data_IF_206333565383
#
_entry.id   IF_206333565383
#
_cell.length_a   1.000
_cell.length_b   1.000
_cell.length_c   1.000
_cell.angle_alpha   90.00
_cell.angle_beta   90.00
_cell.angle_gamma   90.00
#
_symmetry.space_group_name_H-M   'P 1'
#
loop_
_entity.id
_entity.type
_entity.pdbx_description
1 polymer ?
#
# COMPACT_ATOMS: atom_id res chain seq x y z
N UNK A 1 -16.47 20.03 -28.84
CA UNK A 1 -16.31 19.07 -27.75
C UNK A 1 -17.63 18.05 -28.04
N UNK A 2 -16.77 16.73 -27.58
CA UNK A 2 -17.90 15.70 -27.27
C UNK A 2 -19.16 15.75 -26.87
N UNK A 3 -20.40 15.49 -26.69
CA UNK A 3 -21.34 15.34 -25.46
C UNK A 3 -20.34 14.69 -24.24
N UNK A 4 -20.09 13.53 -25.03
CA UNK A 4 -19.02 12.92 -23.48
C UNK A 4 -18.03 14.01 -22.83
N UNK A 5 -17.28 14.09 -23.52
CA UNK A 5 -16.28 15.13 -22.29
C UNK A 5 -17.06 15.85 -21.98
N UNK A 6 -17.90 16.71 -22.34
CA UNK A 6 -18.67 17.56 -21.51
C UNK A 6 -19.78 16.97 -20.10
N UNK A 7 -19.98 15.97 -20.20
CA UNK A 7 -20.42 15.19 -19.01
C UNK A 7 -18.68 14.95 -18.02
N UNK A 8 -17.90 14.90 -18.45
CA UNK A 8 -17.13 14.21 -17.71
C UNK A 8 -16.38 16.13 -17.05
N UNK A 9 -16.07 16.58 -18.12
CA UNK A 9 -15.73 18.03 -17.48
C UNK A 9 -16.98 18.45 -16.46
N UNK A 10 -18.09 18.45 -16.65
CA UNK A 10 -19.28 18.69 -15.62
C UNK A 10 -19.14 17.80 -14.04
N UNK A 11 -18.21 16.36 -13.93
CA UNK A 11 -18.31 15.59 -12.89
C UNK A 11 -16.94 15.80 -12.64
N UNK A 12 -16.05 15.88 -13.08
CA UNK A 12 -14.67 16.34 -12.72
C UNK A 12 -14.33 17.25 -12.32
N UNK A 13 -14.46 18.51 -12.98
CA UNK A 13 -14.35 20.37 -13.13
C UNK A 13 -12.86 20.12 -13.42
N UNK A 14 -12.55 19.55 -14.53
CA UNK A 14 -11.06 19.24 -15.15
C UNK A 14 -10.61 20.79 -15.35
N UNK A 15 -11.48 21.63 -15.93
CA UNK A 15 -10.44 23.07 -15.80
C UNK A 15 -10.38 23.83 -15.43
N UNK A 16 -10.70 23.32 -13.74
CA UNK A 16 -10.69 24.01 -12.28
C UNK A 16 -9.26 23.52 -11.94
N UNK A 17 -9.12 22.34 -12.29
CA UNK A 17 -7.89 21.42 -12.21
C UNK A 17 -6.83 21.82 -12.75
N UNK A 18 -6.70 22.64 -13.81
CA UNK A 18 -6.35 23.26 -15.23
C UNK A 18 -5.54 21.64 -15.82
N UNK A 19 -6.72 20.74 -15.97
CA UNK A 19 -6.11 19.28 -16.86
C UNK A 19 -7.41 19.19 -17.69
N UNK A 20 -6.93 18.03 -18.92
CA UNK A 20 -7.73 18.05 -19.74
C UNK A 20 -8.13 16.03 -19.57
N UNK A 21 -8.83 16.01 -20.45
CA UNK A 21 -9.58 14.00 -20.48
C UNK A 21 -7.93 13.62 -20.95
N UNK A 22 -7.81 13.71 -21.78
CA UNK A 22 -6.41 12.98 -22.43
C UNK A 22 -5.42 12.92 -21.58
N UNK A 23 -4.92 14.35 -20.58
CA UNK A 23 -4.15 14.11 -19.17
C UNK A 23 -4.30 13.37 -18.25
N UNK A 24 -5.75 13.60 -17.81
CA UNK A 24 -6.26 12.28 -16.71
C UNK A 24 -5.92 10.92 -17.25
N UNK A 25 -6.42 10.56 -18.82
CA UNK A 25 -6.47 9.37 -18.70
C UNK A 25 -4.53 9.08 -19.36
N UNK A 26 -3.93 9.67 -19.60
CA UNK A 26 -2.57 9.29 -19.62
C UNK A 26 -2.18 9.38 -18.21
N UNK A 27 -2.41 10.36 -17.42
CA UNK A 27 -1.80 10.14 -15.90
C UNK A 27 -2.44 9.06 -15.15
N UNK A 28 -3.72 8.67 -15.41
CA UNK A 28 -4.20 7.31 -15.00
C UNK A 28 -3.27 5.78 -14.97
N UNK A 29 -3.07 5.77 -16.65
CA UNK A 29 -2.69 4.71 -17.51
C UNK A 29 -0.74 4.71 -16.61
N UNK A 30 0.15 5.71 -16.28
CA UNK A 30 1.08 5.51 -16.02
C UNK A 30 0.95 5.20 -14.34
N UNK A 31 -0.04 5.79 -13.79
CA UNK A 31 -0.21 5.86 -12.09
C UNK A 31 -0.67 3.75 -12.06
N UNK A 32 -1.39 3.23 -13.26
CA UNK A 32 -1.84 2.08 -13.31
C UNK A 32 -0.67 1.47 -13.68
N UNK A 33 0.26 1.06 -14.32
CA UNK A 33 1.89 0.59 -14.21
C UNK A 33 2.71 0.41 -13.44
N UNK A 34 2.63 2.08 -12.82
CA UNK A 34 3.78 1.96 -11.68
C UNK A 34 3.38 1.76 -10.43
N UNK A 35 1.60 1.29 -10.52
CA UNK A 35 1.21 0.14 -8.95
C UNK A 35 0.94 -1.41 -9.34
N UNK A 36 1.02 -1.34 -10.70
CA UNK A 36 0.48 -2.75 -10.70
C UNK A 36 1.67 -3.86 -10.26
N UNK A 37 3.11 -3.29 -10.28
CA UNK A 37 3.92 -4.39 -9.47
C UNK A 37 3.05 -4.99 -7.76
N UNK A 38 2.43 -4.26 -7.45
CA UNK A 38 1.56 -4.98 -6.10
C UNK A 38 0.96 -5.85 -6.39
N UNK A 39 0.12 -6.31 -7.65
CA UNK A 39 -0.71 -7.51 -7.82
C UNK A 39 0.46 -8.68 -7.67
N UNK A 40 1.68 -8.48 -7.73
CA UNK A 40 2.10 -9.59 -7.61
C UNK A 40 2.89 -9.51 -6.51
N UNK A 41 3.65 -8.72 -6.10
CA UNK A 41 4.66 -8.48 -4.60
C UNK A 41 3.83 -8.83 -3.42
N UNK A 42 3.01 -8.05 -3.41
CA UNK A 42 1.78 -8.37 -2.17
C UNK A 42 1.49 -9.63 -2.09
N UNK A 43 0.78 -10.90 -3.23
CA UNK A 43 0.20 -12.19 -2.77
C UNK A 43 1.63 -13.10 -2.08
N UNK A 44 3.27 -12.58 -3.18
CA UNK A 44 4.14 -13.36 -2.83
C UNK A 44 5.02 -13.25 -1.53
N UNK A 45 4.28 -11.99 -0.65
CA UNK A 45 4.79 -11.75 0.65
C UNK A 45 4.09 -12.39 0.94
N UNK A 46 2.15 -11.94 1.27
CA UNK A 46 1.82 -13.16 2.26
C UNK A 46 1.88 -14.38 2.28
N UNK A 47 1.99 -14.95 1.02
CA UNK A 47 2.01 -16.54 0.56
C UNK A 47 2.90 -16.95 1.57
N UNK A 48 4.40 -16.26 2.40
CA UNK A 48 5.33 -16.47 2.89
C UNK A 48 5.26 -16.96 4.40
N UNK A 49 3.59 -16.21 4.60
CA UNK A 49 2.87 -16.37 5.89
C UNK A 49 1.69 -17.11 6.14
N UNK A 50 2.18 -17.92 4.69
CA UNK A 50 1.01 -19.54 4.79
C UNK A 50 -0.23 -18.85 3.98
N UNK A 51 -0.59 -17.79 3.63
CA UNK A 51 -1.77 -17.83 2.66
C UNK A 51 -2.11 -17.96 1.55
N UNK A 52 -2.49 -18.43 0.97
CA UNK A 52 -3.03 -18.78 -0.58
C UNK A 52 -2.83 -17.45 -1.64
N UNK A 53 -1.76 -17.66 -2.74
CA UNK A 53 -1.05 -16.49 -3.48
C UNK A 53 -2.66 -16.12 -4.40
N UNK A 54 -3.36 -17.31 -4.76
CA UNK A 54 -4.43 -17.10 -5.77
C UNK A 54 -5.11 -15.70 -5.34
N UNK A 55 -5.93 -16.26 -4.04
CA UNK A 55 -6.87 -15.95 -3.21
C UNK A 55 -6.30 -14.08 -2.54
N UNK A 56 -5.22 -14.52 -2.07
CA UNK A 56 -4.62 -12.96 -1.97
C UNK A 56 -4.83 -11.56 -3.01
N UNK A 57 -4.30 -12.35 -4.32
CA UNK A 57 -3.68 -11.89 -5.57
C UNK A 57 -4.82 -11.10 -6.26
N UNK A 58 -6.72 -12.11 -5.64
CA UNK A 58 -7.71 -11.60 -5.96
C UNK A 58 -8.20 -10.62 -4.97
N UNK A 59 -8.08 -10.24 -3.98
CA UNK A 59 -8.25 -9.65 -2.70
C UNK A 59 -7.75 -8.32 -2.87
N UNK A 60 -6.19 -8.40 -3.26
CA UNK A 60 -5.74 -7.40 -3.63
C UNK A 60 -6.14 -6.56 -4.25
N UNK A 61 -6.75 -6.97 -6.19
CA UNK A 61 -7.04 -6.51 -7.29
C UNK A 61 -8.54 -5.79 -6.96
N UNK A 62 -9.49 -6.68 -5.77
CA UNK A 62 -10.37 -6.15 -6.17
C UNK A 62 -10.87 -4.43 -4.41
N UNK A 63 -10.30 -4.81 -3.79
CA UNK A 63 -10.06 -4.07 -2.92
C UNK A 63 -9.46 -2.81 -3.61
N UNK A 64 -7.89 -2.57 -4.23
CA UNK A 64 -7.51 -1.70 -4.43
C UNK A 64 -8.68 -0.72 -5.71
N UNK A 65 -9.30 -1.94 -6.47
CA UNK A 65 -10.32 -1.37 -7.38
C UNK A 65 -11.39 -0.59 -6.91
N UNK A 66 -12.17 -1.46 -5.55
CA UNK A 66 -13.09 -0.39 -5.55
C UNK A 66 -12.65 0.93 -4.75
N UNK A 67 -11.35 0.98 -3.98
CA UNK A 67 -10.88 1.48 -3.22
C UNK A 67 -10.65 2.67 -4.57
N UNK A 68 -9.63 2.63 -5.69
CA UNK A 68 -9.68 3.81 -6.59
C UNK A 68 -11.14 4.35 -6.91
N UNK A 69 -12.41 3.33 -7.03
CA UNK A 69 -13.38 3.96 -7.59
C UNK A 69 -14.00 4.79 -6.47
N UNK A 70 -14.27 4.58 -5.56
CA UNK A 70 -14.51 5.31 -4.81
C UNK A 70 -13.75 6.74 -4.25
N UNK A 71 -12.30 6.69 -4.67
CA UNK A 71 -11.85 7.84 -4.37
C UNK A 71 -11.63 8.91 -5.84
N UNK A 72 -11.79 8.12 -7.08
CA UNK A 72 -11.93 8.92 -8.11
C UNK A 72 -13.70 9.35 -8.29
N UNK A 73 -14.41 8.29 -7.91
CA UNK A 73 -16.46 9.02 -8.23
C UNK A 73 -16.76 9.79 -7.05
N UNK A 74 -16.42 9.48 -5.89
CA UNK A 74 -16.72 9.67 -4.85
C UNK A 74 -16.16 11.34 -3.99
N UNK A 75 -14.88 10.98 -3.73
CA UNK A 75 -14.14 11.61 -3.66
C UNK A 75 -13.00 12.92 -4.27
N UNK A 76 -13.49 12.45 -5.48
CA UNK A 76 -12.76 13.16 -6.93
C UNK A 76 -11.72 13.77 -6.35
N UNK A 77 -10.63 13.07 -5.85
CA UNK A 77 -9.46 12.66 -6.11
C UNK A 77 -8.36 11.55 -7.03
N UNK A 78 -7.54 12.48 -7.65
CA UNK A 78 -6.68 11.53 -8.95
C UNK A 78 -5.44 10.59 -7.77
N UNK A 79 -5.60 10.45 -6.46
CA UNK A 79 -4.77 9.09 -6.00
C UNK A 79 -5.34 7.65 -6.21
N UNK A 80 -4.59 7.13 -7.01
CA UNK A 80 -4.14 5.59 -6.74
C UNK A 80 -4.53 4.68 -5.29
N UNK A 81 -5.09 3.45 -5.06
CA UNK A 81 -5.25 3.05 -3.79
C UNK A 81 -4.72 1.98 -4.08
N UNK A 82 -4.04 1.98 -3.53
CA UNK A 82 -3.27 -0.14 -3.14
C UNK A 82 -2.68 -0.09 -1.70
N UNK A 83 -2.39 -1.53 -1.23
CA UNK A 83 -2.11 -1.69 -0.31
C UNK A 83 -0.26 -1.20 0.03
N UNK A 84 -0.45 -1.27 1.12
CA UNK A 84 0.63 -0.12 1.71
C UNK A 84 2.17 -1.34 1.81
N UNK A 85 3.17 -1.78 1.23
CA UNK A 85 3.94 -2.88 1.39
C UNK A 85 4.78 -2.65 2.78
N UNK A 86 5.68 -1.75 3.15
CA UNK A 86 5.70 -1.56 4.82
C UNK A 86 5.14 -2.37 6.01
N UNK A 87 3.80 -2.39 5.64
CA UNK A 87 2.65 -2.83 6.90
C UNK A 87 3.32 -4.53 6.52
N UNK A 88 2.39 -5.04 5.01
CA UNK A 88 2.25 -6.46 4.92
C UNK A 88 3.75 -7.15 4.81
N UNK A 89 5.18 -6.56 4.77
CA UNK A 89 6.17 -6.78 5.18
C UNK A 89 6.23 -7.14 6.96
N UNK A 90 6.07 -5.94 7.89
CA UNK A 90 5.89 -6.25 9.20
C UNK A 90 4.96 -7.59 9.73
N UNK A 91 4.04 -7.53 8.98
CA UNK A 91 3.50 -7.93 9.54
C UNK A 91 3.13 -9.70 8.86
N UNK A 92 3.81 -10.56 7.49
CA UNK A 92 4.32 -11.44 7.21
C UNK A 92 5.58 -11.69 8.45
N UNK A 93 6.79 -11.03 8.23
CA UNK A 93 7.78 -11.40 8.79
C UNK A 93 7.85 -11.48 10.18
N UNK A 94 7.36 -9.82 10.95
CA UNK A 94 7.91 -9.92 12.60
C UNK A 94 6.50 -10.38 12.81
N UNK A 95 4.84 -10.54 12.93
CA UNK A 95 4.18 -10.85 13.20
C UNK A 95 3.65 -12.21 13.16
N UNK A 96 3.56 -12.66 11.86
CA UNK A 96 3.85 -13.98 11.69
C UNK A 96 4.37 -15.13 11.80
N UNK A 97 5.37 -14.84 11.24
CA UNK A 97 6.98 -16.05 10.95
C UNK A 97 7.88 -15.31 12.54
N UNK A 98 7.80 -14.21 13.04
CA UNK A 98 8.52 -13.66 14.01
C UNK A 98 7.66 -14.22 15.22
N UNK A 99 6.95 -14.14 15.66
CA UNK A 99 5.68 -14.04 16.64
C UNK A 99 5.22 -15.54 16.89
N UNK A 100 5.13 -15.82 15.60
CA UNK A 100 4.30 -17.53 15.31
C UNK A 100 3.13 -17.31 15.73
N UNK A 101 2.64 -16.06 15.08
CA UNK A 101 1.10 -15.31 15.28
C UNK A 101 -0.01 -16.58 14.23
N UNK A 102 -0.87 -17.18 13.94
CA UNK A 102 -1.86 -17.80 13.33
C UNK A 102 -2.03 -16.42 12.19
N UNK A 103 -1.77 -16.51 10.71
CA UNK A 103 -1.81 -15.50 10.06
C UNK A 103 -3.56 -14.92 9.85
N UNK A 104 -4.62 -15.83 10.31
CA UNK A 104 -5.89 -15.42 10.50
C UNK A 104 -6.48 -14.81 11.46
N UNK A 105 -5.54 -14.94 12.92
CA UNK A 105 -5.37 -13.93 14.24
C UNK A 105 -5.23 -12.33 13.72
N UNK A 106 -3.52 -12.72 13.23
CA UNK A 106 -3.10 -11.52 12.53
C UNK A 106 -4.05 -10.27 11.39
N UNK A 107 -4.84 -11.55 10.76
CA UNK A 107 -5.72 -10.68 10.01
C UNK A 107 -7.25 -10.07 10.39
N UNK A 108 -7.48 -10.67 11.16
CA UNK A 108 -8.34 -10.24 12.22
C UNK A 108 -7.83 -9.29 13.34
N UNK A 109 -6.70 -9.18 13.82
CA UNK A 109 -6.61 -7.53 14.18
C UNK A 109 -6.22 -6.49 13.58
N UNK A 110 -5.84 -6.63 12.12
CA UNK A 110 -5.74 -5.67 11.05
C UNK A 110 -7.06 -5.25 10.37
N UNK A 111 -8.15 -5.95 10.82
CA UNK A 111 -9.65 -5.82 10.36
C UNK A 111 -10.29 -4.85 11.53
N UNK A 112 -9.78 -5.47 12.52
CA UNK A 112 -10.55 -4.72 13.69
C UNK A 112 -10.13 -3.27 13.72
N UNK A 113 -8.47 -3.04 13.52
CA UNK A 113 -7.87 -1.70 13.66
C UNK A 113 -8.46 -0.97 12.21
N UNK A 114 -8.67 -1.21 11.20
CA UNK A 114 -9.85 -0.95 10.41
C UNK A 114 -10.99 -0.62 10.59
N UNK A 115 -11.68 -0.98 11.26
CA UNK A 115 -13.22 -0.96 11.87
C UNK A 115 -12.96 0.41 12.81
N UNK A 116 -12.11 0.42 13.74
CA UNK A 116 -11.60 1.77 14.54
C UNK A 116 -11.15 2.49 14.05
N UNK A 117 -10.20 2.56 12.94
CA UNK A 117 -9.97 3.54 12.41
C UNK A 117 -11.16 4.19 11.32
N UNK A 118 -12.08 3.20 10.62
CA UNK A 118 -13.42 4.10 10.75
C UNK A 118 -14.00 4.87 11.67
N UNK A 119 -13.92 4.39 12.84
CA UNK A 119 -14.98 4.94 13.74
C UNK A 119 -14.16 6.37 14.18
N UNK A 120 -13.03 5.87 14.24
CA UNK A 120 -12.19 7.34 14.57
C UNK A 120 -12.32 8.64 13.61
N UNK A 121 -12.25 8.25 12.46
CA UNK A 121 -12.36 8.80 11.29
C UNK A 121 -14.35 9.14 11.04
N UNK A 122 -15.14 9.04 11.33
CA UNK A 122 -16.49 9.64 11.01
C UNK A 122 -16.60 10.39 12.38
N UNK A 123 -16.20 10.28 13.49
CA UNK A 123 -16.41 10.98 14.87
C UNK A 123 -14.75 12.39 14.33
N UNK A 124 -14.07 12.63 13.33
CA UNK A 124 -13.54 13.05 13.71
C UNK A 124 -11.87 13.68 14.40
N UNK A 125 -12.03 12.42 15.25
CA UNK A 125 -10.88 12.29 16.12
C UNK A 125 -9.23 12.15 15.23
N UNK A 126 -9.17 11.31 14.39
CA UNK A 126 -8.60 11.36 12.99
C UNK A 126 -7.93 13.10 12.92
N UNK A 127 -8.16 13.73 12.66
CA UNK A 127 -7.32 15.13 12.76
C UNK A 127 -6.67 15.41 13.84
N UNK A 128 -7.23 14.92 15.12
CA UNK A 128 -6.59 14.82 16.15
C UNK A 128 -5.41 14.68 16.52
N UNK A 129 -5.60 13.29 16.40
CA UNK A 129 -4.57 12.41 16.46
C UNK A 129 -3.28 12.62 15.49
N UNK A 130 -3.46 12.68 14.18
CA UNK A 130 -2.39 13.29 13.32
C UNK A 130 -1.71 14.67 13.79
N UNK A 131 -2.32 15.68 14.03
CA UNK A 131 -1.86 16.79 14.70
C UNK A 131 -0.55 16.77 16.10
N UNK A 132 -1.33 15.63 16.80
CA UNK A 132 -0.68 15.43 17.77
C UNK A 132 0.91 14.97 17.67
N UNK A 133 1.28 14.29 16.38
CA UNK A 133 2.28 13.58 15.97
C UNK A 133 3.27 14.90 15.27
N UNK A 134 4.29 15.18 16.01
CA UNK A 134 5.21 16.31 15.60
C UNK A 134 5.57 16.23 13.83
N UNK A 135 5.97 16.71 13.40
CA UNK A 135 6.68 16.19 11.87
C UNK A 135 7.76 15.70 11.64
N UNK A 136 8.54 15.81 12.77
CA UNK A 136 9.88 15.09 12.73
C UNK A 136 10.01 13.91 12.89
N UNK A 137 8.89 13.61 13.46
CA UNK A 137 8.44 12.02 13.91
C UNK A 137 8.07 11.47 12.46
N UNK A 138 6.77 12.20 11.92
CA UNK A 138 5.93 11.46 10.16
C UNK A 138 7.37 11.42 9.64
N UNK A 139 8.63 12.16 9.56
CA UNK A 139 9.48 12.11 8.82
C UNK A 139 9.78 10.68 8.93
N UNK A 140 10.75 10.72 10.27
CA UNK A 140 11.52 9.68 10.69
C UNK A 140 10.60 8.13 10.62
N UNK A 141 9.36 8.20 10.95
CA UNK A 141 8.50 6.95 10.39
C UNK A 141 8.63 6.53 9.10
N UNK A 142 8.79 7.69 7.71
CA UNK A 142 8.43 7.46 6.93
C UNK A 142 10.02 6.96 6.20
N UNK A 143 11.09 7.89 6.81
CA UNK A 143 12.14 7.29 6.39
C UNK A 143 12.33 5.88 7.06
N UNK A 144 12.02 5.25 8.43
CA UNK A 144 12.26 4.03 8.70
C UNK A 144 11.85 2.78 7.83
N UNK A 145 10.55 3.25 7.35
CA UNK A 145 9.77 2.43 6.45
C UNK A 145 10.36 2.09 5.36
N UNK A 146 10.88 3.26 4.72
CA UNK A 146 11.83 2.94 3.68
C UNK A 146 13.30 2.60 3.68
N UNK A 147 13.75 2.86 5.13
CA UNK A 147 14.78 1.95 5.16
C UNK A 147 14.32 -0.07 5.69
N UNK A 148 13.21 0.11 6.04
CA UNK A 148 13.11 -1.31 6.24
C UNK A 148 12.91 -2.33 4.99
N UNK A 149 11.88 -1.76 4.00
CA UNK A 149 11.86 -2.07 2.72
C UNK A 149 12.49 -2.31 1.86
N UNK A 150 14.07 -1.82 1.78
CA UNK A 150 14.97 -1.42 1.31
C UNK A 150 15.57 -2.82 1.92
N UNK A 151 16.50 -3.04 3.20
CA UNK A 151 16.76 -3.84 3.82
C UNK A 151 15.74 -5.32 3.13
N UNK A 152 14.72 -5.45 3.41
CA UNK A 152 14.50 -6.76 2.93
C UNK A 152 14.07 -6.93 1.76
N UNK A 153 14.19 -6.03 0.58
CA UNK A 153 14.94 -6.18 -0.81
C UNK A 153 16.41 -6.57 -1.35
N UNK A 154 16.82 -6.21 -0.44
CA UNK A 154 18.49 -6.78 -0.16
C UNK A 154 18.45 -8.43 0.22
N UNK A 155 17.73 -9.13 1.47
CA UNK A 155 17.61 -9.79 2.12
C UNK A 155 17.07 -11.13 0.81
N UNK A 156 15.66 -10.40 0.30
CA UNK A 156 15.05 -11.64 -0.81
C UNK A 156 15.70 -11.68 -2.03
N UNK A 157 16.74 -10.10 -2.33
CA UNK A 157 17.65 -10.43 -3.37
C UNK A 157 18.99 -11.08 -3.58
N UNK A 158 18.93 -12.01 -2.00
CA UNK A 158 20.08 -12.66 -1.84
C UNK A 158 21.81 -12.00 -1.29
N UNK A 159 21.16 -10.71 -1.66
CA UNK A 159 22.53 -10.16 -1.13
C UNK A 159 22.65 -9.84 0.80
N UNK A 160 21.87 -9.78 1.16
CA UNK A 160 21.98 -10.45 2.47
C UNK A 160 21.23 -11.42 3.06
N UNK A 161 22.26 -12.42 3.54
CA UNK A 161 22.26 -13.40 4.35
C UNK A 161 22.24 -13.42 5.77
N UNK A 162 21.38 -14.57 6.54
CA UNK A 162 21.81 -14.68 7.73
C UNK A 162 23.08 -15.01 8.11
N UNK A 163 23.59 -14.61 9.67
CA UNK A 163 24.65 -15.25 9.77
C UNK A 163 24.43 -15.21 11.51
N UNK A 164 24.58 -16.27 12.22
CA UNK A 164 24.70 -16.34 13.33
C UNK A 164 25.44 -15.80 14.57
N UNK A 165 26.70 -15.17 14.50
CA UNK A 165 27.74 -14.10 14.33
C UNK A 165 27.72 -13.12 14.75
N UNK A 166 27.09 -12.28 13.23
CA UNK A 166 27.01 -10.60 12.94
C UNK A 166 25.65 -10.49 12.45
N UNK A 167 24.07 -11.47 12.90
CA UNK A 167 23.50 -11.10 12.15
C UNK A 167 22.96 -11.04 10.95
N UNK A 168 23.95 -10.67 10.31
CA UNK A 168 23.68 -10.68 8.80
C UNK A 168 24.88 -10.48 8.21
N UNK A 169 25.31 -11.33 6.93
CA UNK A 169 26.33 -10.94 6.20
C UNK A 169 26.46 -10.75 5.20
N UNK A 170 27.17 -10.40 3.96
CA UNK A 170 27.25 -10.15 2.74
C UNK A 170 26.92 -11.61 1.68
N UNK A 171 25.79 -11.63 0.85
CA UNK A 171 25.65 -12.94 -0.23
C UNK A 171 26.49 -12.76 -1.05
N UNK A 172 26.47 -13.69 -1.82
CA UNK A 172 27.34 -14.20 -3.17
C UNK A 172 27.35 -13.30 -4.28
N UNK A 173 27.84 -12.12 -4.93
CA UNK A 173 27.39 -11.20 -5.62
C UNK A 173 27.54 -11.87 -7.27
N UNK A 174 28.19 -12.89 -6.89
CA UNK A 174 28.53 -13.74 -8.20
C UNK A 174 27.39 -14.54 -9.14
N UNK A 175 26.82 -15.19 -8.54
CA UNK A 175 25.11 -16.41 -8.54
C UNK A 175 24.53 -15.48 -9.24
#
# INVERSE_FOLDING_TARGET
>A
MSAFSAILEQFFQLEEHNSDVVTELRAGVVTFFTSSYTIFVQPAVLSSAGMDFGAVMTATCLASAIGCLIMGLWANYPIALAPGMGINFYFTYTVVLGQGIPWEIALGAVFLSGVILILLTIFRFRGLIINIIPDYLKNGIAAGIGIFITFIGFVQGGWVLDHSGTLVQLGNLKS
#
